data_IF_654905364876
#
_entry.id   IF_654905364876
#
_cell.length_a   1.000
_cell.length_b   1.000
_cell.length_c   1.000
_cell.angle_alpha   90.00
_cell.angle_beta   90.00
_cell.angle_gamma   90.00
#
_symmetry.space_group_name_H-M   'P 1'
#
loop_
_entity.id
_entity.type
_entity.pdbx_description
1 polymer ?
#
# COMPACT_ATOMS: atom_id res chain seq x y z
N UNK A 1 0.01 -2.04 -11.47
CA UNK A 1 -0.97 -1.06 -10.88
C UNK A 1 -2.61 -1.21 -11.56
N UNK A 2 -2.93 -1.84 -11.97
CA UNK A 2 -4.48 -1.72 -12.78
C UNK A 2 -5.56 -2.68 -12.14
N UNK A 3 -6.02 -1.91 -10.69
CA UNK A 3 -7.52 -2.75 -10.21
C UNK A 3 -8.77 -3.22 -11.87
N UNK A 4 -8.57 -4.47 -12.33
CA UNK A 4 -9.02 -4.77 -13.74
C UNK A 4 -10.68 -5.42 -12.81
N UNK A 5 -10.62 -5.07 -11.56
CA UNK A 5 -12.07 -5.36 -11.32
C UNK A 5 -13.00 -4.31 -12.13
N UNK A 6 -13.88 -5.00 -12.75
CA UNK A 6 -15.10 -4.57 -13.31
C UNK A 6 -16.09 -4.17 -12.98
N UNK A 7 -16.38 -4.40 -11.50
CA UNK A 7 -17.64 -3.93 -10.42
C UNK A 7 -16.95 -4.19 -8.93
N UNK A 8 -15.62 -3.19 -8.69
CA UNK A 8 -15.67 -2.99 -7.27
C UNK A 8 -16.27 -3.07 -6.43
N UNK A 9 -16.86 -3.81 -5.58
CA UNK A 9 -18.07 -3.27 -5.07
C UNK A 9 -18.47 -1.94 -4.19
N UNK A 10 -19.62 -1.71 -4.22
CA UNK A 10 -19.99 -0.49 -3.56
C UNK A 10 -20.17 -0.72 -2.29
N UNK A 11 -18.82 -0.62 -0.99
CA UNK A 11 -18.96 -1.01 -0.01
C UNK A 11 -19.32 0.28 1.27
N UNK A 12 -20.83 -0.49 1.43
CA UNK A 12 -21.47 0.35 2.83
C UNK A 12 -20.68 -0.03 3.89
N UNK A 13 -19.91 1.06 4.51
CA UNK A 13 -19.13 0.72 6.10
C UNK A 13 -20.50 0.73 6.90
N UNK A 14 -20.46 -0.06 7.95
CA UNK A 14 -21.24 -0.27 9.32
C UNK A 14 -20.49 0.59 10.00
N UNK A 15 -21.73 1.50 11.18
CA UNK A 15 -20.91 1.80 12.21
C UNK A 15 -20.30 1.30 13.13
N UNK A 16 -19.48 2.04 13.55
CA UNK A 16 -17.90 1.54 14.29
C UNK A 16 -18.32 2.38 15.63
N UNK A 17 -17.72 1.76 16.36
CA UNK A 17 -17.36 2.39 18.41
C UNK A 17 -16.14 2.81 18.03
N UNK A 18 -16.02 3.50 19.04
CA UNK A 18 -14.60 4.33 18.89
C UNK A 18 -13.58 4.01 20.54
N UNK A 19 -12.59 3.42 20.44
CA UNK A 19 -11.52 2.86 20.78
C UNK A 19 -10.88 1.72 20.46
N UNK A 20 -11.15 0.63 20.33
CA UNK A 20 -10.48 -0.71 20.14
C UNK A 20 -9.65 -1.08 18.96
N UNK A 21 -9.19 -1.98 18.55
CA UNK A 21 -8.25 -2.34 17.33
C UNK A 21 -9.38 -2.89 16.53
N UNK A 22 -8.82 -2.95 15.26
CA UNK A 22 -9.34 -3.66 13.84
C UNK A 22 -8.83 -4.20 13.29
N UNK A 23 -9.45 -5.53 13.64
CA UNK A 23 -9.29 -7.05 12.46
C UNK A 23 -9.51 -6.65 11.13
N UNK A 24 -8.94 -6.45 9.73
CA UNK A 24 -9.26 -6.41 8.62
C UNK A 24 -8.40 -7.89 7.95
N UNK A 25 -9.74 -8.72 7.82
CA UNK A 25 -9.16 -10.10 6.95
C UNK A 25 -9.33 -9.79 5.45
N UNK A 26 -7.97 -9.84 4.23
CA UNK A 26 -7.62 -9.83 2.92
C UNK A 26 -9.11 -10.53 2.20
N UNK A 27 -9.20 -9.76 1.19
CA UNK A 27 -9.41 -10.61 0.20
C UNK A 27 -8.71 -11.05 -0.97
N UNK A 28 -8.82 -12.16 -1.64
CA UNK A 28 -8.16 -11.93 -3.19
C UNK A 28 -8.89 -11.44 -4.04
N UNK A 29 -7.58 -11.13 -4.64
CA UNK A 29 -8.03 -9.94 -5.79
C UNK A 29 -7.14 -10.61 -6.98
N UNK A 30 -7.54 -10.39 -8.38
CA UNK A 30 -6.56 -10.62 -9.61
C UNK A 30 -6.42 -9.86 -10.20
N UNK A 31 -4.26 -9.48 -10.15
CA UNK A 31 -3.92 -9.00 -10.39
C UNK A 31 -3.17 -8.77 -12.00
N UNK A 32 -3.25 -7.75 -13.28
CA UNK A 32 -3.15 -7.81 -14.24
C UNK A 32 -3.76 -8.26 -15.15
N UNK A 33 -5.03 -9.22 -15.03
CA UNK A 33 -5.76 -9.55 -15.97
C UNK A 33 -6.06 -11.51 -16.18
N UNK A 34 -6.30 -11.36 -17.36
CA UNK A 34 -7.40 -13.02 -17.35
C UNK A 34 -6.02 -14.13 -17.12
N UNK A 35 -4.81 -13.67 -16.99
CA UNK A 35 -3.21 -14.45 -16.54
C UNK A 35 -2.92 -13.88 -14.92
N UNK A 36 -3.70 -13.42 -14.49
CA UNK A 36 -3.17 -12.34 -13.05
C UNK A 36 -2.68 -13.79 -12.03
N UNK A 37 -1.69 -13.06 -11.46
CA UNK A 37 -0.96 -13.14 -9.75
C UNK A 37 -2.29 -12.97 -9.37
N UNK A 38 -2.36 -13.40 -8.13
CA UNK A 38 -3.63 -13.47 -6.94
C UNK A 38 -2.84 -12.45 -5.79
N UNK A 39 -3.47 -11.34 -5.39
CA UNK A 39 -3.31 -11.02 -4.52
C UNK A 39 -3.69 -11.05 -3.33
N UNK A 40 -3.97 -10.53 -2.05
CA UNK A 40 -4.52 -10.37 -0.65
C UNK A 40 -4.92 -8.74 -0.72
N UNK A 41 -5.86 -8.57 -1.03
CA UNK A 41 -5.88 -6.87 -0.44
C UNK A 41 -6.93 -6.62 0.99
N UNK A 42 -5.72 -5.59 1.74
CA UNK A 42 -6.68 -5.47 2.81
C UNK A 42 -7.31 -4.15 2.89
N UNK A 43 -6.86 -3.12 2.53
CA UNK A 43 -7.54 -1.79 1.57
C UNK A 43 -7.23 -1.14 0.18
N UNK A 44 -8.86 -0.95 -0.14
CA UNK A 44 -9.90 -0.45 0.66
C UNK A 44 -10.42 -1.61 0.86
N UNK A 45 -11.21 -1.66 2.18
CA UNK A 45 -11.86 -2.99 2.46
C UNK A 45 -13.03 -2.31 2.98
N UNK A 46 -14.59 -3.05 3.18
CA UNK A 46 -15.94 -2.30 3.56
C UNK A 46 -15.89 -1.83 4.46
N UNK A 47 -14.89 -2.38 5.54
CA UNK A 47 -14.70 -2.11 7.52
C UNK A 47 -13.94 -0.30 7.23
N UNK A 48 -13.02 -0.41 6.31
CA UNK A 48 -11.78 0.46 6.47
C UNK A 48 -11.22 0.47 5.23
N UNK A 49 -11.03 2.09 4.80
CA UNK A 49 -10.65 2.51 3.61
C UNK A 49 -8.65 2.75 3.43
N UNK A 50 -8.68 3.95 5.38
CA UNK A 50 -7.77 4.75 5.46
C UNK A 50 -6.85 3.77 6.35
N UNK A 51 -5.38 3.80 6.50
CA UNK A 51 -4.65 4.01 7.61
C UNK A 51 -3.48 4.98 7.47
N UNK A 52 -3.82 6.64 8.75
CA UNK A 52 -3.61 7.36 7.56
C UNK A 52 -3.81 7.93 6.13
N UNK A 53 -2.60 8.21 5.49
CA UNK A 53 -2.64 8.53 3.85
C UNK A 53 -2.91 7.27 3.45
N UNK A 54 -2.49 5.66 3.93
CA UNK A 54 -2.60 4.71 3.04
C UNK A 54 -3.57 4.22 2.44
N UNK A 55 -3.84 4.44 1.42
CA UNK A 55 -5.76 3.69 1.05
C UNK A 55 -5.56 2.70 -0.09
N UNK A 56 -4.55 1.38 -0.02
CA UNK A 56 -4.20 0.93 -1.25
C UNK A 56 -3.43 0.05 -0.04
N UNK A 57 -3.73 -1.34 -0.54
CA UNK A 57 -2.91 -2.29 0.62
C UNK A 57 -2.79 -3.50 -0.12
N UNK A 58 -2.09 -4.43 -1.01
CA UNK A 58 -2.32 -5.41 -1.58
C UNK A 58 -0.85 -6.24 -1.22
N UNK A 59 -0.97 -7.76 -0.16
CA UNK A 59 -0.11 -8.38 -0.19
C UNK A 59 0.45 -9.55 -1.31
N UNK A 60 1.43 -9.79 -1.56
CA UNK A 60 1.58 -10.33 -2.88
C UNK A 60 2.50 -11.77 -2.26
N UNK A 61 2.22 -13.21 -2.76
CA UNK A 61 3.57 -13.80 -2.68
C UNK A 61 3.67 -14.14 -0.97
N UNK A 62 4.30 -15.38 -0.87
CA UNK A 62 5.71 -16.01 -1.44
C UNK A 62 4.87 -16.98 -2.61
N UNK A 63 4.62 -16.47 -4.09
CA UNK A 63 4.40 -16.85 -5.01
C UNK A 63 5.60 -17.82 -6.10
N UNK A 64 5.92 -18.79 -6.33
CA UNK A 64 6.23 -19.95 -7.59
C UNK A 64 6.12 -19.05 -8.63
N UNK A 65 6.85 -17.94 -9.55
CA UNK A 65 6.58 -17.37 -10.70
C UNK A 65 5.89 -18.40 -11.54
N UNK A 66 6.93 -19.90 -11.93
CA UNK A 66 6.99 -20.60 -12.99
C UNK A 66 5.30 -21.01 -12.73
N UNK A 67 4.81 -20.81 -11.83
CA UNK A 67 3.63 -21.37 -11.30
C UNK A 67 2.17 -20.24 -11.91
N UNK A 68 2.73 -18.97 -10.90
CA UNK A 68 2.03 -18.08 -11.18
C UNK A 68 1.71 -16.90 -12.02
N UNK A 69 3.14 -16.88 -12.87
CA UNK A 69 3.07 -16.39 -14.19
C UNK A 69 4.26 -15.03 -14.04
N UNK A 70 4.02 -15.17 -12.62
CA UNK A 70 4.63 -13.98 -12.15
C UNK A 70 3.50 -12.38 -12.31
N UNK A 71 4.30 -11.37 -12.01
CA UNK A 71 4.12 -9.83 -11.97
C UNK A 71 4.10 -9.64 -13.89
N UNK A 72 2.92 -9.21 -13.88
CA UNK A 72 2.86 -8.76 -15.66
C UNK A 72 1.70 -7.94 -15.44
N UNK A 73 1.98 -6.55 -15.56
CA UNK A 73 1.60 -5.35 -15.62
C UNK A 73 1.60 -4.40 -16.75
N UNK A 74 1.31 -4.39 -17.88
CA UNK A 74 1.37 -3.30 -18.59
C UNK A 74 1.35 -2.11 -18.42
N UNK A 75 1.24 -0.97 -18.89
CA UNK A 75 1.65 0.19 -18.95
C UNK A 75 0.10 0.85 -18.88
N UNK A 76 0.21 1.39 -17.74
CA UNK A 76 -1.28 1.61 -17.00
C UNK A 76 -0.80 2.85 -16.04
N UNK A 77 -2.48 4.20 -16.12
CA UNK A 77 -1.94 5.02 -15.92
C UNK A 77 -2.07 5.63 -13.77
N UNK A 78 -1.66 6.73 -12.93
CA UNK A 78 -1.67 6.70 -11.66
C UNK A 78 -2.19 8.82 -11.81
N UNK A 79 -3.19 9.17 -10.84
CA UNK A 79 -2.66 10.46 -10.52
C UNK A 79 -3.62 10.75 -9.10
N UNK A 80 -3.50 11.58 -8.36
CA UNK A 80 -3.54 12.21 -6.94
C UNK A 80 -2.72 11.38 -6.25
N UNK A 81 -2.22 10.24 -6.31
CA UNK A 81 -1.69 9.73 -5.56
C UNK A 81 0.14 9.15 -5.31
N UNK A 82 0.48 8.38 -4.42
CA UNK A 82 1.88 8.23 -4.50
C UNK A 82 1.88 6.69 -4.62
N UNK A 83 2.16 5.75 -5.45
CA UNK A 83 2.67 4.18 -5.16
C UNK A 83 3.63 3.88 -4.44
N UNK A 84 3.95 2.34 -3.65
CA UNK A 84 5.13 2.46 -2.57
C UNK A 84 5.01 0.87 -2.53
N UNK A 85 6.11 0.10 -3.54
CA UNK A 85 6.94 -1.05 -3.53
C UNK A 85 7.69 -1.51 -2.56
N UNK A 86 7.47 -2.23 -1.96
CA UNK A 86 8.34 -3.25 -0.95
C UNK A 86 8.38 -4.82 -1.16
N UNK A 87 9.43 -5.16 -1.83
CA UNK A 87 9.46 -6.47 -2.24
C UNK A 87 10.54 -7.07 -0.60
N UNK A 88 9.77 -8.33 -0.53
CA UNK A 88 10.47 -9.00 0.29
C UNK A 88 11.63 -10.12 -0.54
N UNK A 89 11.12 -10.96 -1.45
CA UNK A 89 11.43 -11.34 -2.42
C UNK A 89 11.57 -11.28 -3.75
N UNK A 90 12.31 -11.56 -4.98
CA UNK A 90 12.18 -11.60 -6.15
C UNK A 90 12.42 -9.73 -6.48
N UNK A 91 12.53 -9.67 -7.73
CA UNK A 91 12.72 -8.35 -8.22
C UNK A 91 11.64 -8.43 -9.50
N UNK A 92 10.89 -7.18 -9.77
CA UNK A 92 10.20 -6.29 -10.28
C UNK A 92 10.69 -5.58 -11.03
N UNK A 93 11.03 -5.41 -12.40
CA UNK A 93 10.98 -3.84 -13.26
C UNK A 93 10.38 -3.11 -13.21
N UNK A 94 10.23 -2.13 -12.95
CA UNK A 94 9.15 -0.96 -13.19
C UNK A 94 9.71 -0.01 -13.95
N UNK A 95 9.10 0.40 -15.09
CA UNK A 95 9.36 1.53 -16.08
C UNK A 95 8.43 2.64 -16.39
N UNK A 96 8.72 3.73 -16.30
CA UNK A 96 7.41 4.99 -16.13
C UNK A 96 7.38 6.02 -17.39
N UNK A 97 6.58 6.86 -17.51
CA UNK A 97 6.83 7.75 -18.30
C UNK A 97 7.55 8.89 -18.02
N UNK A 98 8.25 9.20 -16.99
CA UNK A 98 9.22 10.00 -16.58
C UNK A 98 10.44 9.39 -17.01
N UNK A 99 10.98 8.43 -17.16
CA UNK A 99 11.76 7.41 -18.01
C UNK A 99 12.37 7.01 -16.79
N UNK A 100 11.77 6.91 -15.14
CA UNK A 100 11.95 5.96 -14.53
C UNK A 100 12.64 4.72 -14.60
N UNK A 101 13.43 3.50 -14.00
CA UNK A 101 13.76 2.30 -14.19
C UNK A 101 14.41 1.61 -13.45
N UNK A 102 13.20 1.10 -12.08
CA UNK A 102 14.11 0.25 -10.76
C UNK A 102 13.73 -1.07 -10.33
N UNK A 103 14.36 -1.72 -9.92
CA UNK A 103 14.63 -2.88 -9.26
C UNK A 103 15.03 -3.71 -7.96
N UNK A 104 14.43 -4.17 -7.17
CA UNK A 104 15.38 -5.06 -6.54
C UNK A 104 14.41 -5.28 -5.02
N UNK A 105 14.39 -6.24 -4.11
CA UNK A 105 13.65 -6.22 -2.97
C UNK A 105 14.62 -5.78 -1.62
N UNK A 106 14.40 -5.59 -0.57
CA UNK A 106 14.98 -4.28 0.14
C UNK A 106 14.91 -3.12 0.14
N UNK A 107 14.62 -2.30 -0.88
CA UNK A 107 14.54 -1.43 -0.84
C UNK A 107 12.76 -0.89 -1.58
N UNK A 108 12.49 0.68 -1.10
CA UNK A 108 11.43 1.25 -1.51
C UNK A 108 11.74 1.77 -2.79
N UNK A 109 10.52 1.62 -3.69
CA UNK A 109 10.40 2.02 -4.97
C UNK A 109 9.17 3.44 -4.57
N UNK A 110 9.32 4.23 -4.85
CA UNK A 110 8.36 5.18 -4.47
C UNK A 110 7.80 5.69 -5.55
N UNK A 111 6.58 6.20 -6.72
CA UNK A 111 6.56 6.75 -7.31
C UNK A 111 5.35 7.77 -6.97
N UNK A 112 5.76 8.78 -7.25
CA UNK A 112 5.18 10.39 -7.31
C UNK A 112 3.74 10.11 -8.50
N UNK A 113 2.65 9.96 -8.95
CA UNK A 113 2.09 10.38 -9.62
C UNK A 113 1.42 11.39 -10.19
N UNK A 114 0.90 12.26 -9.00
CA UNK A 114 0.63 13.56 -8.99
C UNK A 114 -0.27 13.65 -9.69
N UNK A 115 -0.12 14.74 -10.75
CA UNK A 115 -1.00 15.26 -11.79
C UNK A 115 -0.90 14.35 -12.67
N UNK A 116 -0.41 12.98 -12.91
CA UNK A 116 -0.51 11.75 -13.94
C UNK A 116 0.30 11.22 -14.27
N UNK A 117 0.84 10.06 -14.19
CA UNK A 117 1.80 9.38 -14.58
C UNK A 117 1.47 7.82 -15.23
N UNK A 118 2.10 7.55 -16.04
CA UNK A 118 2.14 6.18 -16.24
C UNK A 118 2.97 4.95 -16.11
N UNK A 119 2.93 3.26 -15.96
CA UNK A 119 3.73 2.98 -15.35
C UNK A 119 3.97 1.08 -15.74
N UNK A 120 4.31 0.37 -15.78
CA UNK A 120 4.44 -0.58 -16.41
C UNK A 120 5.75 -1.95 -15.09
N UNK A 121 5.04 -2.82 -14.76
CA UNK A 121 5.66 -3.53 -13.49
C UNK A 121 5.47 -5.13 -14.45
N UNK A 122 6.76 -5.47 -14.38
CA UNK A 122 7.10 -6.79 -14.91
C UNK A 122 8.29 -7.81 -14.24
N UNK A 123 7.80 -8.85 -13.35
CA UNK A 123 8.86 -10.05 -12.70
C UNK A 123 9.82 -9.70 -13.90
N UNK A 124 11.22 -9.44 -13.45
CA UNK A 124 11.81 -10.29 -14.30
C UNK A 124 12.27 -11.49 -14.54
N UNK A 125 12.84 -11.87 -15.68
CA UNK A 125 13.28 -13.61 -16.23
C UNK A 125 14.16 -14.17 -15.54
N UNK A 126 15.19 -13.56 -14.22
CA UNK A 126 15.57 -14.62 -13.27
C UNK A 126 14.73 -14.51 -12.04
N UNK A 127 13.53 -13.87 -11.98
CA UNK A 127 12.89 -14.08 -10.60
C UNK A 127 11.79 -15.24 -10.52
N UNK A 128 12.15 -16.29 -9.63
CA UNK A 128 11.64 -17.44 -9.23
C UNK A 128 10.66 -17.35 -8.31
N UNK A 129 11.16 -16.36 -6.83
CA UNK A 129 9.57 -16.31 -6.63
C UNK A 129 9.17 -15.00 -6.26
N UNK A 130 8.11 -14.21 -5.78
CA UNK A 130 7.69 -12.85 -5.96
C UNK A 130 7.30 -13.29 -4.72
N UNK A 131 7.38 -11.90 -3.81
CA UNK A 131 7.02 -11.64 -2.15
C UNK A 131 7.05 -10.38 -2.27
N UNK A 132 5.72 -9.79 -1.83
CA UNK A 132 5.87 -7.88 -1.26
C UNK A 132 4.95 -7.46 -1.26
N UNK A 133 4.70 -6.32 -0.73
CA UNK A 133 3.41 -5.22 -0.61
C UNK A 133 3.49 -4.16 -1.70
N UNK A 134 2.08 -4.23 -2.19
CA UNK A 134 2.38 -3.01 -3.06
C UNK A 134 1.02 -1.90 -1.95
N UNK A 135 1.35 -1.11 -2.14
CA UNK A 135 0.68 0.38 -1.63
C UNK A 135 0.48 1.66 -2.01
N UNK A 136 -0.68 2.32 -1.61
CA UNK A 136 -0.94 3.34 -2.59
C UNK A 136 -1.00 4.61 -1.39
N UNK A 137 -0.70 6.08 -1.26
CA UNK A 137 -0.45 7.04 -0.58
C UNK A 137 -1.38 7.80 -1.33
N UNK A 138 -2.87 8.46 -0.87
CA UNK A 138 -3.08 9.44 -1.05
C UNK A 138 -2.45 10.90 -1.08
N UNK A 139 -2.46 11.67 -1.95
CA UNK A 139 -2.07 12.91 -1.77
C UNK A 139 -2.79 13.80 -1.67
N UNK A 140 -2.59 14.64 -0.44
CA UNK A 140 -3.54 15.88 -0.04
C UNK A 140 -4.14 16.61 -0.94
N UNK A 141 -5.29 17.77 -1.21
CA UNK A 141 -5.53 18.25 -2.78
C UNK A 141 -4.71 19.22 -3.01
N UNK A 142 -3.66 19.84 -1.75
CA UNK A 142 -3.25 20.77 -2.02
C UNK A 142 -1.69 20.18 -3.20
N UNK A 143 -1.23 18.90 -3.01
CA UNK A 143 -0.06 18.08 -3.83
C UNK A 143 -0.89 17.36 -4.96
N UNK A 144 -1.99 16.98 -4.81
CA UNK A 144 -2.16 15.89 -6.17
C UNK A 144 -1.57 16.08 -7.09
N UNK A 145 -1.86 17.14 -7.47
CA UNK A 145 -1.02 17.72 -9.04
C UNK A 145 -0.05 18.17 -9.09
N UNK A 146 0.90 17.85 -8.31
CA UNK A 146 2.17 17.82 -7.98
C UNK A 146 2.64 17.75 -9.39
N UNK A 147 4.03 17.22 -9.30
CA UNK A 147 4.82 17.04 -11.24
C UNK A 147 5.54 15.43 -10.45
N UNK A 148 5.01 14.48 -11.34
CA UNK A 148 5.19 13.19 -11.51
C UNK A 148 7.10 12.89 -10.87
N UNK A 149 7.24 11.57 -10.28
CA UNK A 149 8.56 11.38 -10.27
C UNK A 149 8.55 10.19 -9.78
N UNK A 150 10.36 9.38 -9.38
CA UNK A 150 10.35 8.57 -8.82
C UNK A 150 11.51 8.52 -7.78
N UNK A 151 11.14 7.92 -7.16
CA UNK A 151 12.21 8.34 -5.51
C UNK A 151 12.67 6.27 -5.24
N UNK A 152 14.13 6.51 -5.13
CA UNK A 152 14.07 5.18 -4.42
C UNK A 152 15.50 5.41 -3.24
N UNK A 153 15.03 4.29 -2.51
CA UNK A 153 16.05 4.57 -1.21
C UNK A 153 16.18 2.99 -0.66
N UNK A 154 17.18 2.38 0.20
CA UNK A 154 17.49 1.44 0.81
C UNK A 154 17.92 1.78 2.31
N UNK A 155 16.62 1.55 3.11
CA UNK A 155 16.75 1.64 4.64
C UNK A 155 17.70 0.21 4.86
N UNK A 156 18.19 1.45 6.11
CA UNK A 156 19.52 0.46 7.32
C UNK A 156 18.59 0.08 7.83
N UNK A 157 18.83 -1.08 8.34
CA UNK A 157 18.49 -2.23 9.66
C UNK A 157 19.05 -1.81 10.87
N UNK A 158 18.25 -1.61 11.64
CA UNK A 158 18.52 -1.17 13.05
C UNK A 158 18.00 -2.16 13.80
N UNK A 159 18.52 -3.05 15.08
CA UNK A 159 18.13 -3.65 15.84
C UNK A 159 18.01 -2.83 17.30
N UNK A 160 16.53 -3.35 17.66
CA UNK A 160 14.83 -2.46 18.56
C UNK A 160 14.67 -3.88 19.58
N UNK A 161 14.79 -4.35 20.85
CA UNK A 161 14.71 -5.22 21.54
C UNK A 161 14.74 -7.05 21.09
N UNK A 162 15.97 -6.81 20.48
CA UNK A 162 16.39 -8.09 19.73
C UNK A 162 15.60 -8.30 17.98
N UNK A 163 13.70 -7.49 17.93
CA UNK A 163 13.44 -7.62 16.31
C UNK A 163 14.45 -6.47 15.65
N UNK A 164 14.40 -6.79 14.05
CA UNK A 164 14.80 -5.43 13.40
C UNK A 164 13.95 -4.94 12.37
N UNK A 165 14.27 -3.68 12.45
CA UNK A 165 13.17 -2.55 11.71
C UNK A 165 14.35 -1.75 10.96
N UNK A 166 13.38 -1.82 9.84
CA UNK A 166 13.77 -1.19 8.39
C UNK A 166 12.92 0.37 7.96
N UNK A 167 13.22 1.03 8.15
CA UNK A 167 12.17 2.32 8.13
C UNK A 167 12.06 2.82 6.71
N UNK A 168 11.35 2.52 5.44
CA UNK A 168 11.07 2.66 4.41
C UNK A 168 10.42 3.85 4.26
N UNK A 169 9.99 4.60 4.82
CA UNK A 169 9.22 5.85 4.84
C UNK A 169 8.87 6.39 6.23
N UNK A 170 8.95 7.70 6.67
CA UNK A 170 9.43 8.41 7.52
C UNK A 170 10.20 8.66 8.55
N UNK A 171 9.81 7.98 9.61
CA UNK A 171 10.88 7.45 10.95
C UNK A 171 10.20 7.09 11.93
N UNK A 172 11.60 6.29 12.61
CA UNK A 172 10.69 5.12 13.73
C UNK A 172 12.25 4.93 13.86
N UNK A 173 13.01 4.55 15.43
CA UNK A 173 13.62 4.12 16.12
C UNK A 173 14.50 4.53 16.15
N UNK A 174 14.95 6.23 15.76
CA UNK A 174 15.78 6.97 15.57
C UNK A 174 16.47 6.52 13.41
N UNK A 175 15.47 6.14 12.79
CA UNK A 175 16.11 5.92 11.96
C UNK A 175 15.02 6.74 10.74
N UNK A 176 15.59 7.76 9.73
CA UNK A 176 14.59 8.49 8.91
C UNK A 176 14.72 8.17 7.64
N UNK A 177 13.71 7.79 7.19
CA UNK A 177 13.50 7.18 5.46
C UNK A 177 13.65 9.22 4.29
N UNK A 178 14.36 9.17 3.80
CA UNK A 178 14.28 10.65 2.88
C UNK A 178 13.61 10.75 1.62
N UNK A 179 12.53 9.55 1.67
CA UNK A 179 11.72 9.89 0.46
C UNK A 179 10.27 10.83 0.77
N UNK A 180 9.98 11.37 0.05
CA UNK A 180 9.16 12.21 0.02
C UNK A 180 7.83 11.80 0.05
N UNK A 181 7.08 12.00 1.30
CA UNK A 181 5.76 12.25 1.67
C UNK A 181 4.87 13.72 1.25
N UNK A 182 4.10 13.67 1.19
CA UNK A 182 2.79 14.81 1.40
C UNK A 182 2.27 15.03 2.31
N UNK A 183 2.11 13.65 3.45
CA UNK A 183 1.14 14.01 4.63
C UNK A 183 2.08 12.94 5.49
N UNK A 184 2.23 13.64 7.07
CA UNK A 184 2.98 12.78 8.35
C UNK A 184 2.36 11.28 7.89
N UNK A 185 3.56 10.45 7.80
CA UNK A 185 3.27 9.16 7.16
C UNK A 185 4.70 8.22 8.08
N UNK A 186 4.40 6.80 8.06
CA UNK A 186 5.24 5.92 8.90
C UNK A 186 5.27 4.43 7.81
N UNK A 187 6.10 4.08 7.19
CA UNK A 187 6.30 2.82 6.91
C UNK A 187 7.77 2.08 7.08
N UNK A 188 7.74 0.78 7.74
CA UNK A 188 8.85 0.30 8.33
C UNK A 188 8.03 -1.50 8.40
N UNK A 189 9.62 -2.19 8.02
CA UNK A 189 9.33 -3.84 7.83
C UNK A 189 9.87 -4.08 9.50
N UNK A 190 8.82 -4.82 9.80
CA UNK A 190 9.26 -5.57 11.66
C UNK A 190 9.75 -6.67 11.51
N UNK A 191 10.87 -7.27 11.71
CA UNK A 191 11.02 -8.51 11.74
C UNK A 191 10.95 -9.24 13.40
N UNK A 192 10.34 -10.05 14.10
CA UNK A 192 10.39 -10.40 15.21
C UNK A 192 11.37 -12.04 15.37
N UNK A 193 11.94 -11.89 15.91
CA UNK A 193 12.23 -13.35 16.35
C UNK A 193 11.02 -14.08 17.01
N UNK A 194 10.98 -15.51 17.36
CA UNK A 194 10.56 -16.20 17.62
C UNK A 194 9.96 -16.02 19.30
N UNK A 195 8.94 -15.87 19.58
CA UNK A 195 8.35 -15.68 21.39
C UNK A 195 9.22 -14.02 21.71
N UNK A 196 9.14 -13.13 20.80
CA UNK A 196 9.67 -11.93 21.40
C UNK A 196 8.99 -11.04 21.75
N UNK A 197 9.21 -9.88 22.36
CA UNK A 197 8.23 -8.90 22.51
C UNK A 197 9.20 -7.53 21.91
N UNK A 198 8.10 -6.79 21.38
CA UNK A 198 9.35 -5.33 21.21
C UNK A 198 8.05 -4.22 21.30
N UNK A 199 8.80 -3.23 22.09
CA UNK A 199 8.53 -2.19 22.03
C UNK A 199 8.61 -0.76 21.56
N UNK A 200 7.46 -0.22 20.66
CA UNK A 200 8.08 0.57 19.62
C UNK A 200 7.28 2.12 20.22
N UNK A 201 8.03 3.35 20.76
CA UNK A 201 7.49 4.33 20.42
C UNK A 201 7.39 4.86 19.53
N UNK A 202 6.33 5.22 19.25
CA UNK A 202 5.01 5.86 17.84
C UNK A 202 4.51 7.61 18.18
N UNK A 203 4.69 7.88 16.95
CA UNK A 203 3.79 9.16 17.15
C UNK A 203 2.32 9.07 17.59
N UNK A 204 1.90 9.29 18.91
CA UNK A 204 0.15 9.80 19.25
C UNK A 204 -0.53 9.78 18.29
N UNK A 205 -0.07 11.11 17.28
CA UNK A 205 -0.60 11.35 16.27
C UNK A 205 -1.68 10.73 14.76
N UNK A 206 -0.60 9.25 15.44
CA UNK A 206 -1.09 8.38 14.31
C UNK A 206 -1.40 7.57 14.65
N UNK A 207 -2.68 6.76 13.37
CA UNK A 207 -3.09 5.83 13.59
C UNK A 207 -2.40 4.74 12.84
N UNK A 208 -2.63 3.30 13.44
CA UNK A 208 -1.36 2.33 13.13
C UNK A 208 -1.67 0.66 12.10
N UNK A 209 -1.51 0.47 11.28
CA UNK A 209 -1.96 -0.78 10.72
C UNK A 209 -0.24 -1.50 10.48
N UNK A 210 -0.66 -2.90 11.17
CA UNK A 210 0.12 -3.86 10.93
C UNK A 210 -0.12 -4.82 10.21
N UNK A 211 -0.16 -5.18 8.67
CA UNK A 211 -0.09 -6.30 7.81
C UNK A 211 0.71 -7.27 8.30
N UNK A 212 0.20 -8.50 8.71
CA UNK A 212 1.50 -9.42 8.96
C UNK A 212 2.02 -10.25 7.48
N UNK A 213 2.92 -9.99 7.11
CA UNK A 213 3.06 -11.10 6.46
C UNK A 213 3.78 -12.46 6.49
N UNK A 214 4.56 -12.97 7.84
CA UNK A 214 4.75 -14.48 8.36
C UNK A 214 4.28 -14.24 9.77
N UNK A 215 4.17 -15.57 10.19
CA UNK A 215 3.85 -15.91 11.42
C UNK A 215 2.61 -15.54 12.23
N UNK A 216 2.37 -14.71 13.41
CA UNK A 216 1.52 -13.96 14.08
C UNK A 216 1.87 -13.34 15.29
N UNK A 217 1.27 -12.15 15.44
CA UNK A 217 1.71 -10.85 15.74
C UNK A 217 0.23 -10.84 16.63
N UNK A 218 0.65 -10.49 18.22
CA UNK A 218 -0.32 -9.77 19.18
C UNK A 218 0.26 -8.23 19.36
N UNK A 219 -0.63 -7.35 19.22
CA UNK A 219 -0.75 -5.89 19.55
C UNK A 219 -1.64 -5.03 20.98
N UNK A 220 -0.87 -4.86 21.21
CA UNK A 220 -1.09 -4.14 22.70
C UNK A 220 -1.62 -5.43 23.57
N UNK A 221 -1.88 -4.63 24.71
CA UNK A 221 -2.71 -5.45 25.99
C UNK A 221 -1.54 -5.24 27.18
N UNK A 222 -2.06 -6.50 28.42
CA UNK A 222 -1.06 -6.13 29.32
C UNK A 222 -0.46 -8.00 29.48
N UNK A 223 0.95 -7.02 29.35
CA UNK A 223 2.41 -7.89 29.90
C UNK A 223 1.68 -8.76 30.80
N UNK A 224 1.65 -10.22 31.20
CA UNK A 224 1.62 -10.71 32.07
C UNK A 224 2.87 -12.05 31.80
N UNK A 225 3.10 -12.57 32.89
CA UNK A 225 4.37 -13.66 32.81
C UNK A 225 5.76 -13.03 32.35
N UNK A 226 6.41 -12.28 33.23
CA UNK A 226 7.75 -11.68 32.62
C UNK A 226 7.91 -11.28 31.28
N UNK A 227 6.96 -10.82 30.47
CA UNK A 227 6.91 -10.31 29.30
C UNK A 227 6.47 -11.26 27.85
N UNK A 228 5.78 -12.60 28.34
CA UNK A 228 6.10 -13.77 27.63
C UNK A 228 4.57 -14.17 27.23
N UNK A 229 3.82 -13.24 27.67
CA UNK A 229 2.11 -13.47 27.57
C UNK A 229 1.76 -11.92 27.34
N UNK A 230 1.38 -11.56 26.37
CA UNK A 230 0.07 -10.43 26.50
C UNK A 230 -1.70 -10.71 26.31
N UNK A 231 -2.18 -10.61 27.63
CA UNK A 231 -3.55 -10.65 27.93
C UNK A 231 -4.15 -9.42 27.44
N UNK A 232 -5.36 -9.80 26.84
CA UNK A 232 -6.70 -8.68 26.08
C UNK A 232 -5.53 -8.01 24.94
N UNK A 233 -4.96 -8.78 24.53
CA UNK A 233 -4.21 -8.23 22.98
C UNK A 233 -4.92 -8.02 22.11
N UNK A 234 -4.94 -7.86 21.02
CA UNK A 234 -5.44 -7.91 19.38
C UNK A 234 -4.66 -9.27 18.36
N UNK A 235 -4.73 -10.30 18.11
CA UNK A 235 -3.76 -10.48 17.73
C UNK A 235 -3.98 -10.91 16.00
N UNK A 236 -3.18 -10.85 15.13
CA UNK A 236 -3.59 -10.95 13.82
C UNK A 236 -2.43 -12.37 13.23
N UNK A 237 -3.21 -12.90 11.92
CA UNK A 237 -1.85 -13.57 11.41
C UNK A 237 -2.33 -13.28 10.20
N UNK A 238 -1.12 -13.93 9.29
CA UNK A 238 -0.63 -13.73 7.73
C UNK A 238 -1.72 -13.15 7.16
N UNK A 239 -1.71 -11.95 6.23
CA UNK A 239 -2.40 -11.46 5.47
C UNK A 239 -3.61 -10.67 5.76
N UNK A 240 -3.38 -10.78 7.21
CA UNK A 240 -4.30 -9.65 7.90
C UNK A 240 -4.04 -8.47 9.03
N UNK A 241 -4.67 -7.59 8.49
CA UNK A 241 -4.22 -6.31 8.70
C UNK A 241 -4.93 -5.56 10.08
N UNK A 242 -4.18 -5.20 11.25
CA UNK A 242 -4.56 -4.99 12.53
C UNK A 242 -4.25 -3.72 13.03
N UNK A 243 -5.74 -2.44 13.08
CA UNK A 243 -5.36 -1.76 13.02
C UNK A 243 -5.83 -0.80 14.34
N UNK A 244 -4.67 -0.37 14.71
CA UNK A 244 -4.39 0.53 16.12
C UNK A 244 -5.30 2.02 15.79
N UNK A 245 -6.26 2.48 16.52
CA UNK A 245 -6.38 3.77 16.87
C UNK A 245 -5.09 4.52 16.81
N UNK A 246 -5.20 6.13 16.92
CA UNK A 246 -4.49 7.29 17.40
C UNK A 246 -4.81 7.37 18.69
N UNK A 247 -3.60 7.96 18.89
CA UNK A 247 -3.29 8.39 20.47
C UNK A 247 -2.44 7.59 21.54
N UNK A 248 -2.19 6.37 20.96
CA UNK A 248 -0.96 5.44 21.61
C UNK A 248 0.16 6.20 21.11
N UNK A 249 1.29 6.10 22.57
CA UNK A 249 2.39 6.64 22.59
C UNK A 249 3.52 5.55 22.14
N UNK A 250 2.73 4.26 22.41
CA UNK A 250 3.89 3.12 22.24
C UNK A 250 3.13 1.92 21.46
N UNK A 251 3.58 1.25 20.38
CA UNK A 251 2.61 -0.03 20.48
C UNK A 251 3.80 -1.08 20.68
N UNK A 252 3.14 -1.89 21.28
CA UNK A 252 3.42 -3.57 22.07
C UNK A 252 3.61 -4.37 21.41
N UNK A 253 4.34 -5.42 20.76
CA UNK A 253 4.01 -6.44 19.64
C UNK A 253 4.45 -7.23 20.53
N UNK A 254 4.01 -8.77 19.62
CA UNK A 254 4.97 -10.10 20.09
C UNK A 254 4.22 -10.56 19.52
N UNK A 255 5.30 -11.68 19.03
CA UNK A 255 5.38 -12.95 17.93
C UNK A 255 4.62 -14.11 18.92
N UNK A 256 4.40 -15.63 17.59
CA UNK A 256 4.01 -16.16 18.40
C UNK A 256 5.69 -17.38 18.36
N UNK A 257 5.19 -18.67 18.52
CA UNK A 257 6.51 -19.51 18.73
C UNK A 257 7.41 -19.48 17.08
N UNK A 258 6.71 -19.17 16.01
CA UNK A 258 7.25 -18.47 14.84
C UNK A 258 7.62 -17.18 14.43
N UNK A 259 8.98 -17.08 14.08
CA UNK A 259 9.08 -15.59 13.82
C UNK A 259 8.42 -14.88 12.57
N UNK A 260 7.93 -13.93 13.37
CA UNK A 260 6.86 -12.84 12.48
C UNK A 260 7.60 -11.96 11.60
N UNK A 261 7.04 -11.22 10.48
CA UNK A 261 7.61 -10.34 9.75
C UNK A 261 6.41 -9.47 9.70
N UNK A 262 6.26 -8.02 9.80
CA UNK A 262 5.30 -7.61 10.10
C UNK A 262 6.00 -6.09 9.09
N UNK A 263 4.16 -5.27 8.29
CA UNK A 263 4.33 -4.15 7.68
C UNK A 263 3.67 -3.05 8.47
N UNK A 264 4.73 -2.14 9.15
CA UNK A 264 3.70 -1.03 10.15
C UNK A 264 3.71 0.16 9.28
N UNK A 265 2.28 0.49 9.03
CA UNK A 265 2.07 1.56 8.18
C UNK A 265 1.17 2.41 9.53
N UNK A 266 1.71 3.42 9.18
CA UNK A 266 1.36 4.74 10.25
C UNK A 266 0.89 5.91 9.68
N UNK A 267 0.34 6.76 10.26
CA UNK A 267 0.12 8.43 9.36
C UNK A 267 -0.54 9.21 10.25
N UNK A 268 -1.01 10.24 10.44
CA UNK A 268 -1.92 11.23 11.21
C UNK A 268 -3.46 10.88 10.17
N UNK A 269 -4.83 10.76 11.00
CA UNK A 269 -5.75 10.28 10.07
C UNK A 269 -6.15 11.49 8.72
N UNK A 270 -6.23 10.86 8.01
CA UNK A 270 -6.28 11.27 6.19
C UNK A 270 -7.39 12.46 6.55
N UNK A 271 -7.75 13.56 6.31
CA UNK A 271 -8.97 14.41 6.58
C UNK A 271 -10.11 14.79 5.51
N UNK A 272 -9.31 14.45 4.75
CA UNK A 272 -9.86 14.83 3.16
C UNK A 272 -10.79 13.77 2.83
N UNK A 273 -11.76 14.01 1.48
CA UNK A 273 -12.68 13.08 1.07
C UNK A 273 -11.89 13.09 -0.47
N UNK A 274 -11.75 11.09 -0.44
CA UNK A 274 -11.81 10.91 -2.51
C UNK A 274 -12.56 10.17 -2.68
N UNK A 275 -12.50 10.54 -4.21
CA UNK A 275 -13.55 9.46 -5.11
C UNK A 275 -12.06 8.65 -5.76
N UNK A 276 -11.91 7.06 -5.07
CA UNK A 276 -11.21 6.39 -6.23
C UNK A 276 -11.73 5.29 -6.82
N UNK A 277 -11.34 5.08 -8.18
CA UNK A 277 -11.92 4.06 -9.07
C UNK A 277 -10.37 3.47 -9.92
N UNK A 278 -10.80 2.34 -10.07
CA UNK A 278 -9.37 1.81 -10.75
C UNK A 278 -7.95 2.22 -10.65
N UNK A 279 -7.05 3.21 -10.91
CA UNK A 279 -5.87 3.98 -10.65
C UNK A 279 -6.26 5.56 -10.27
N UNK A 280 -6.76 5.90 -10.47
CA UNK A 280 -7.55 7.42 -10.23
C UNK A 280 -8.12 8.18 -8.83
N UNK A 281 -7.13 8.47 -7.97
CA UNK A 281 -8.11 9.30 -7.33
C UNK A 281 -7.86 10.29 -7.33
N UNK A 282 -9.51 11.22 -7.14
CA UNK A 282 -10.08 12.47 -7.53
C UNK A 282 -10.22 12.48 -6.46
N UNK A 283 -11.33 13.63 -6.46
CA UNK A 283 -12.19 14.46 -5.17
C UNK A 283 -14.19 14.18 -6.06
N UNK A 284 -14.45 14.06 -7.14
CA UNK A 284 -15.68 13.86 -7.62
C UNK A 284 -15.59 12.76 -8.49
N UNK A 285 -17.16 12.26 -8.61
CA UNK A 285 -16.93 11.66 -10.11
C UNK A 285 -16.59 12.13 -11.14
N UNK A 286 -16.60 13.28 -11.83
CA UNK A 286 -16.91 13.93 -12.72
C UNK A 286 -15.39 14.07 -13.10
N UNK A 287 -14.25 14.16 -11.70
CA UNK A 287 -12.97 14.19 -12.16
C UNK A 287 -12.45 12.93 -12.52
N UNK A 288 -12.84 11.69 -12.22
CA UNK A 288 -12.44 10.61 -12.19
C UNK A 288 -12.78 10.08 -13.88
N UNK A 289 -13.63 10.57 -13.91
CA UNK A 289 -14.63 10.66 -15.36
C UNK A 289 -13.68 11.05 -16.41
N UNK A 290 -13.23 12.26 -16.30
CA UNK A 290 -12.57 13.10 -16.87
C UNK A 290 -10.41 12.61 -16.97
N UNK A 291 -10.18 12.24 -15.97
CA UNK A 291 -9.06 11.41 -15.91
C UNK A 291 -8.95 9.60 -17.14
N UNK A 292 -10.19 9.41 -17.05
CA UNK A 292 -10.13 8.19 -17.58
C UNK A 292 -10.48 8.33 -18.81
N UNK A 293 -11.09 9.78 -19.65
CA UNK A 293 -11.62 9.77 -20.60
C UNK A 293 -9.55 10.18 -21.27
N UNK A 294 -9.40 10.87 -20.32
CA UNK A 294 -7.81 11.51 -21.20
C UNK A 294 -6.59 10.37 -21.38
N UNK A 295 -7.04 9.03 -20.21
CA UNK A 295 -5.96 8.02 -20.35
C UNK A 295 -7.02 7.25 -21.76
N UNK A 296 -8.02 7.30 -22.10
CA UNK A 296 -8.46 6.43 -23.38
C UNK A 296 -8.10 6.96 -24.42
N UNK A 297 -8.18 8.57 -24.55
CA UNK A 297 -7.95 8.99 -25.72
C UNK A 297 -6.46 8.98 -25.93
N UNK A 298 -5.38 8.93 -24.96
CA UNK A 298 -4.24 8.83 -24.91
C UNK A 298 -3.99 6.91 -25.13
N UNK A 299 -4.81 6.04 -24.99
CA UNK A 299 -4.37 4.70 -25.16
C UNK A 299 -5.05 4.24 -26.59
N UNK A 300 -6.07 5.18 -27.39
CA UNK A 300 -6.63 5.05 -29.04
C UNK A 300 -5.77 5.76 -29.76
N UNK A 301 -4.64 6.98 -29.33
CA UNK A 301 -4.38 7.61 -29.88
C UNK A 301 -2.63 8.03 -29.41
N UNK A 302 -1.30 7.21 -29.74
CA UNK A 302 -0.66 7.37 -28.94
C UNK A 302 0.33 8.56 -29.70
N UNK A 303 -0.39 9.22 -30.45
CA UNK A 303 0.41 10.49 -30.40
C UNK A 303 -0.21 11.91 -29.21
N UNK A 304 -1.34 11.08 -28.93
CA UNK A 304 -2.35 12.38 -27.47
C UNK A 304 -1.13 12.13 -26.63
N UNK A 305 -0.17 13.14 -25.99
CA UNK A 305 0.44 13.37 -25.23
C UNK A 305 -0.34 14.31 -24.22
N UNK A 306 -0.95 13.47 -23.17
CA UNK A 306 -1.60 14.15 -22.02
C UNK A 306 -1.06 13.54 -20.92
N UNK A 307 -1.35 14.22 -19.49
CA UNK A 307 -0.93 14.35 -18.47
C UNK A 307 -0.24 13.03 -18.01
N UNK A 308 -0.46 11.93 -18.39
CA UNK A 308 -0.03 10.53 -18.21
C UNK A 308 1.40 10.22 -18.62
N UNK A 309 1.94 11.29 -19.72
CA UNK A 309 2.86 11.21 -20.51
C UNK A 309 2.67 10.35 -21.80
N UNK A 310 3.85 9.95 -22.40
CA UNK A 310 4.30 9.00 -23.48
C UNK A 310 5.48 7.98 -22.64
N UNK A 311 4.82 6.67 -22.89
CA UNK A 311 5.38 5.18 -22.84
C UNK A 311 6.85 5.64 -23.45
N UNK A 312 8.10 5.58 -22.94
CA UNK A 312 9.23 5.01 -23.42
C UNK A 312 9.43 4.18 -24.73
N UNK A 313 8.75 3.33 -24.32
CA UNK A 313 9.23 1.97 -25.67
C UNK A 313 7.98 1.59 -26.67
N UNK A 314 7.92 1.99 -27.83
CA UNK A 314 7.51 1.33 -28.76
C UNK A 314 7.36 -0.18 -29.15
N UNK A 315 6.42 -0.80 -27.83
CA UNK A 315 5.94 -2.12 -27.94
C UNK A 315 5.64 -2.40 -27.20
N UNK A 316 5.55 -1.40 -25.95
CA UNK A 316 4.89 -1.92 -24.89
C UNK A 316 3.79 -1.90 -24.85
N UNK A 317 2.73 -2.38 -24.58
CA UNK A 317 1.27 -1.95 -24.55
C UNK A 317 0.37 -1.29 -23.04
N UNK A 318 -0.44 -0.37 -23.43
CA UNK A 318 -1.15 -0.09 -22.31
C UNK A 318 -2.12 -0.39 -22.24
N UNK A 319 -3.11 -1.03 -21.09
CA UNK A 319 -4.34 -1.35 -20.47
C UNK A 319 -5.06 -0.05 -20.59
N UNK A 320 -6.80 -0.32 -21.57
CA UNK A 320 -7.65 0.17 -21.41
C UNK A 320 -8.07 0.69 -19.99
N UNK A 321 -8.60 1.78 -20.38
CA UNK A 321 -9.52 1.63 -19.07
C UNK A 321 -10.91 1.06 -18.84
N UNK A 322 -11.34 0.46 -17.75
CA UNK A 322 -12.54 -0.52 -17.76
C UNK A 322 -13.79 0.61 -18.11
N UNK A 323 -14.86 0.14 -18.39
CA UNK A 323 -16.06 0.65 -18.44
C UNK A 323 -16.72 1.16 -17.27
N UNK A 324 -16.95 3.03 -17.06
CA UNK A 324 -17.90 3.23 -15.92
C UNK A 324 -18.27 2.42 -14.97
N UNK A 325 -18.82 2.60 -13.58
CA UNK A 325 -20.14 2.49 -13.55
C UNK A 325 -21.43 3.13 -13.92
N UNK A 326 -22.49 2.09 -14.37
CA UNK A 326 -23.77 2.90 -14.04
C UNK A 326 -23.87 4.05 -13.15
N UNK A 327 -23.79 3.26 -11.87
CA UNK A 327 -24.03 4.00 -10.32
C UNK A 327 -22.96 5.35 -10.30
N UNK A 328 -23.17 6.84 -10.04
CA UNK A 328 -21.97 7.84 -9.63
C UNK A 328 -21.26 7.36 -8.24
N UNK A 329 -19.86 7.59 -8.08
CA UNK A 329 -19.27 7.03 -7.85
C UNK A 329 -19.18 8.09 -6.28
N UNK A 330 -19.19 7.29 -5.32
CA UNK A 330 -18.98 7.81 -3.48
C UNK A 330 -17.71 8.08 -3.56
N UNK A 331 -17.45 9.01 -2.42
CA UNK A 331 -16.39 9.29 -1.98
C UNK A 331 -16.33 8.13 -0.60
N UNK A 332 -14.69 8.48 -0.07
CA UNK A 332 -14.70 7.83 0.75
C UNK A 332 -13.95 8.71 1.93
N UNK A 333 -13.75 8.53 2.87
CA UNK A 333 -13.35 9.16 4.30
C UNK A 333 -12.62 8.24 5.12
N UNK A 334 -11.82 9.07 5.57
CA UNK A 334 -11.42 8.13 6.82
C UNK A 334 -12.28 8.67 7.95
N UNK A 335 -13.22 7.90 8.72
CA UNK A 335 -14.32 8.34 9.37
C UNK A 335 -13.68 8.23 11.31
N UNK A 336 -12.44 8.24 11.17
CA UNK A 336 -11.66 8.88 12.64
C UNK A 336 -11.09 9.80 12.65
N UNK A 337 -10.97 10.89 11.65
CA UNK A 337 -10.11 12.13 11.64
C UNK A 337 -11.01 12.89 12.32
N UNK A 338 -12.53 13.03 12.26
CA UNK A 338 -13.08 13.21 12.95
C UNK A 338 -13.62 13.23 14.34
N UNK A 339 -12.69 12.27 14.97
CA UNK A 339 -12.89 11.56 16.32
C UNK A 339 -11.44 12.07 17.38
#
# INVERSE_FOLDING_TARGET
MSNLEVSPPELDGVAERPGDAELIVPREVPLGGPRAMTVHRTLPGKERSFVGAWCFVDHYGPDDVARSGGMQVPGHPHTGLQTVSWLFDGVIEHRDTTGAHAMRPGEVNLMTAGAGIAHSEFSTADTTTLHGVQLWVALPDAARFTAAGFEHFVPQPVSVDGAVVLVFVGELAGQRSPVTTYTPLLGAELRLPPDSALRLPVNRGFEHGLLVDSGTVTANGTVIANGTVIANGSTAARGELLVQPAGRPELLLRSGSEPARVLLLGGEPFTEEIVMWWNFIGRSHDGVVEFRREWQDAHHDPTTVGRFGRFPDAGETTLPAPDMPTSRLRSRRNRRADS
#
